data_IF_388851347310
#
_entry.id   IF_388851347310
#
_cell.length_a   1.000
_cell.length_b   1.000
_cell.length_c   1.000
_cell.angle_alpha   90.00
_cell.angle_beta   90.00
_cell.angle_gamma   90.00
#
_symmetry.space_group_name_H-M   'P 1'
#
loop_
_entity.id
_entity.type
_entity.pdbx_description
1 polymer ?
#
# COMPACT_ATOMS: atom_id res chain seq x y z
N UNK A 1 6.62 16.71 -14.42
CA UNK A 1 6.17 15.35 -13.82
C UNK A 1 4.86 14.88 -14.13
N UNK A 2 3.70 15.24 -15.10
CA UNK A 2 3.16 14.96 -15.81
C UNK A 2 3.57 14.70 -17.15
N UNK A 3 4.52 15.01 -17.73
CA UNK A 3 4.91 14.43 -18.71
C UNK A 3 5.37 12.97 -19.20
N UNK A 4 6.22 12.42 -17.97
CA UNK A 4 6.91 11.35 -17.96
C UNK A 4 5.95 9.72 -18.29
N UNK A 5 4.60 10.08 -17.69
CA UNK A 5 3.81 8.44 -17.51
C UNK A 5 2.89 8.97 -18.79
N UNK A 6 2.14 9.95 -19.47
CA UNK A 6 1.35 10.23 -19.92
C UNK A 6 -0.08 9.94 -19.35
N UNK A 7 -0.36 9.86 -17.73
CA UNK A 7 -1.61 9.68 -17.13
C UNK A 7 -1.68 10.62 -16.02
N UNK A 8 -2.64 11.09 -16.15
CA UNK A 8 -2.83 12.63 -15.20
C UNK A 8 -2.85 11.52 -13.63
N UNK A 9 -2.12 11.83 -13.30
CA UNK A 9 -1.23 11.89 -11.87
C UNK A 9 -2.21 13.04 -10.76
N UNK A 10 -3.26 12.32 -10.18
CA UNK A 10 -4.05 13.05 -9.14
C UNK A 10 -3.03 12.97 -7.64
N UNK A 11 -2.31 14.60 -7.27
CA UNK A 11 -1.69 14.27 -6.33
C UNK A 11 -2.07 15.00 -4.96
N UNK A 12 -2.51 14.24 -4.28
CA UNK A 12 -3.39 14.82 -2.94
C UNK A 12 -2.53 16.14 -2.54
N UNK A 13 -3.73 16.88 -2.10
CA UNK A 13 -2.82 18.08 -1.29
C UNK A 13 -1.83 17.84 0.02
N UNK A 14 -0.94 18.37 0.36
CA UNK A 14 -0.17 18.18 1.50
C UNK A 14 -1.40 18.22 2.65
N UNK A 15 -1.05 17.43 3.58
CA UNK A 15 -1.60 17.07 4.87
C UNK A 15 -1.61 18.20 5.78
N UNK A 16 -2.16 19.49 5.87
CA UNK A 16 -1.79 20.53 7.44
C UNK A 16 -1.74 19.78 8.54
N UNK A 17 -0.40 20.87 9.04
CA UNK A 17 0.27 19.79 10.54
C UNK A 17 -0.53 20.13 11.83
N UNK A 18 -1.54 20.59 11.58
CA UNK A 18 -2.78 20.47 12.35
C UNK A 18 -3.47 19.22 12.56
N UNK A 19 -4.02 18.46 13.53
CA UNK A 19 -4.90 17.52 13.96
C UNK A 19 -6.53 17.53 12.94
N UNK A 20 -6.51 16.94 12.26
CA UNK A 20 -7.67 17.15 11.73
C UNK A 20 -8.15 15.52 10.67
N UNK A 21 -9.29 15.97 11.38
CA UNK A 21 -10.17 14.18 11.12
C UNK A 21 -10.31 13.82 9.04
N UNK A 22 -9.47 12.77 8.85
CA UNK A 22 -9.32 13.04 7.11
C UNK A 22 -10.04 11.49 7.29
N UNK A 23 -11.11 11.49 6.01
CA UNK A 23 -11.57 10.32 5.82
C UNK A 23 -11.32 9.86 5.50
N UNK A 24 -11.97 7.98 5.38
CA UNK A 24 -11.01 7.14 5.00
C UNK A 24 -9.64 6.61 5.76
N UNK A 25 -9.22 7.25 6.08
CA UNK A 25 -7.29 7.43 6.71
C UNK A 25 -7.05 5.79 7.27
N UNK A 26 -7.84 5.46 8.16
CA UNK A 26 -7.75 4.41 9.30
C UNK A 26 -7.49 3.38 7.87
N UNK A 27 -8.78 3.28 7.38
CA UNK A 27 -9.33 2.62 6.11
C UNK A 27 -7.69 1.81 5.68
N UNK A 28 -7.10 3.10 5.18
CA UNK A 28 -5.69 2.87 4.13
C UNK A 28 -4.77 2.45 5.15
N UNK A 29 -4.45 3.22 6.39
CA UNK A 29 -3.17 2.99 7.07
C UNK A 29 -3.63 1.30 7.90
N UNK A 30 -4.79 1.06 8.17
CA UNK A 30 -5.06 -0.50 8.67
C UNK A 30 -4.40 -1.54 7.09
N UNK A 31 -5.27 -1.21 5.70
CA UNK A 31 -4.44 -1.75 4.95
C UNK A 31 -3.21 -2.28 4.72
N UNK A 32 -2.31 -1.07 5.05
CA UNK A 32 -0.63 -0.45 4.85
C UNK A 32 0.13 -1.78 6.51
N UNK A 33 -0.99 -1.83 7.19
CA UNK A 33 -0.46 -2.10 8.79
C UNK A 33 -0.38 -3.84 8.74
N UNK A 34 -1.36 -4.28 7.84
CA UNK A 34 -1.72 -5.77 7.59
C UNK A 34 -0.63 -6.27 6.48
N UNK A 35 0.11 -5.53 5.78
CA UNK A 35 0.89 -6.27 5.13
C UNK A 35 2.27 -6.34 6.19
N UNK A 36 2.60 -5.49 6.61
CA UNK A 36 3.60 -5.91 7.76
C UNK A 36 4.00 -7.71 8.50
N UNK A 37 2.39 -8.06 8.35
CA UNK A 37 2.29 -9.48 9.15
C UNK A 37 3.17 -10.67 7.89
N UNK A 38 3.02 -10.12 6.59
CA UNK A 38 4.06 -10.78 5.73
C UNK A 38 5.30 -10.76 5.79
N UNK A 39 6.18 -11.91 6.54
CA UNK A 39 7.14 -11.91 7.09
C UNK A 39 8.27 -11.42 5.87
N UNK A 40 7.32 -11.91 4.90
CA UNK A 40 8.84 -11.76 3.58
C UNK A 40 8.96 -10.34 3.12
N UNK A 41 7.44 -9.66 3.45
CA UNK A 41 7.81 -8.24 3.29
C UNK A 41 8.05 -7.38 4.16
N UNK A 42 8.32 -7.92 5.04
CA UNK A 42 9.02 -7.41 7.06
C UNK A 42 10.52 -7.80 7.11
N UNK A 43 10.81 -8.89 6.45
CA UNK A 43 12.24 -8.67 7.37
C UNK A 43 13.22 -9.75 5.80
N UNK A 44 12.31 -10.24 4.79
CA UNK A 44 13.52 -10.95 3.51
C UNK A 44 13.06 -9.63 2.47
N UNK A 45 14.57 -8.56 2.04
CA UNK A 45 14.37 -8.05 0.65
C UNK A 45 14.48 -8.67 -0.25
N UNK A 46 13.65 -7.95 -1.27
CA UNK A 46 14.18 -8.50 -2.15
C UNK A 46 15.19 -8.14 -3.22
N UNK A 47 15.49 -9.15 -4.55
CA UNK A 47 17.09 -9.04 -5.36
C UNK A 47 16.52 -7.72 -6.25
N UNK A 48 15.48 -7.94 -6.48
CA UNK A 48 15.05 -7.26 -7.94
C UNK A 48 13.59 -6.52 -7.99
N UNK A 49 13.68 -5.10 -8.02
CA UNK A 49 11.81 -4.37 -7.99
C UNK A 49 10.95 -5.22 -8.41
N UNK A 50 11.18 -5.76 -9.31
CA UNK A 50 10.26 -6.36 -10.27
C UNK A 50 9.49 -8.34 -8.47
N UNK A 51 10.45 -8.21 -8.43
CA UNK A 51 9.79 -9.91 -7.24
C UNK A 51 9.37 -9.00 -6.00
N UNK A 52 9.66 -8.00 -5.61
CA UNK A 52 9.68 -7.13 -4.36
C UNK A 52 8.01 -6.29 -4.64
N UNK A 53 7.68 -5.83 -6.15
CA UNK A 53 6.38 -5.63 -6.47
C UNK A 53 5.72 -6.83 -6.34
N UNK A 54 5.57 -7.75 -7.12
CA UNK A 54 5.01 -9.25 -6.85
C UNK A 54 4.81 -9.61 -5.55
N UNK A 55 5.60 -9.62 -4.91
CA UNK A 55 5.63 -9.99 -3.43
C UNK A 55 4.45 -8.98 -2.43
N UNK A 56 4.36 -7.86 -2.64
CA UNK A 56 3.63 -6.45 -2.04
C UNK A 56 2.15 -7.15 -2.97
N UNK A 57 1.72 -7.46 -4.12
CA UNK A 57 0.70 -7.67 -4.75
C UNK A 57 0.20 -9.06 -4.10
N UNK A 58 1.23 -9.81 -4.25
CA UNK A 58 0.60 -11.14 -3.61
C UNK A 58 0.24 -11.68 -2.07
N UNK A 59 1.08 -10.49 -1.48
CA UNK A 59 0.39 -10.23 0.47
C UNK A 59 -0.95 -9.27 -0.06
N UNK A 60 -0.90 -8.27 -0.31
CA UNK A 60 -2.13 -8.06 -0.82
C UNK A 60 -3.51 -8.51 -1.22
N UNK A 61 -3.44 -9.71 -1.89
CA UNK A 61 -4.72 -10.42 -2.38
C UNK A 61 -4.39 -11.50 -1.45
N UNK A 62 -3.72 -11.63 -0.70
CA UNK A 62 -3.59 -12.88 0.52
C UNK A 62 -4.59 -12.75 1.37
N UNK A 63 -4.35 -10.68 2.06
CA UNK A 63 -5.36 -10.36 3.67
C UNK A 63 -7.19 -10.23 2.48
N UNK A 64 -7.04 -9.72 0.89
CA UNK A 64 -8.12 -10.30 0.41
C UNK A 64 -9.40 -11.46 0.88
N UNK A 65 -8.07 -12.47 0.49
CA UNK A 65 -8.32 -14.06 0.14
C UNK A 65 -9.35 -14.05 1.83
N UNK A 66 -8.58 -13.89 2.53
CA UNK A 66 -8.51 -14.53 4.08
C UNK A 66 -9.56 -13.70 4.70
N UNK A 67 -9.76 -12.35 4.44
CA UNK A 67 -11.28 -11.77 4.28
C UNK A 67 -12.76 -12.39 4.31
N UNK A 68 -12.63 -13.42 2.79
CA UNK A 68 -13.61 -14.06 1.91
C UNK A 68 -13.66 -14.93 2.60
N UNK A 69 -12.55 -15.73 3.35
CA UNK A 69 -12.61 -17.30 3.79
C UNK A 69 -13.31 -17.69 4.64
N UNK A 70 -12.95 -16.27 5.92
CA UNK A 70 -14.27 -16.60 7.18
C UNK A 70 -15.92 -16.02 6.82
#
# INVERSE_FOLDING_TARGET
MQEWFGLPVDISEKISGSWQIIPKRWIVERSFAWLGWSRRLAKDFEVTLNSAENFVTLAAIWQILKHFSD
#
